data_IF_290117734607
#
_entry.id   IF_290117734607
#
_cell.length_a   1.000
_cell.length_b   1.000
_cell.length_c   1.000
_cell.angle_alpha   90.00
_cell.angle_beta   90.00
_cell.angle_gamma   90.00
#
_symmetry.space_group_name_H-M   'P 1'
#
loop_
_entity.id
_entity.type
_entity.pdbx_description
1 polymer ?
#
# COMPACT_ATOMS: atom_id res chain seq x y z
N UNK A 1 26.24 -0.25 -2.54
CA UNK A 1 25.40 0.55 -2.42
C UNK A 1 24.74 1.51 -1.20
N UNK A 2 24.21 0.23 -0.21
CA UNK A 2 23.50 0.70 1.20
C UNK A 2 24.90 0.24 2.16
N UNK A 3 25.84 -0.66 1.61
CA UNK A 3 26.71 -1.53 2.47
C UNK A 3 28.08 -0.39 2.46
N UNK A 4 28.22 1.15 1.54
CA UNK A 4 29.08 1.95 1.56
C UNK A 4 28.60 3.01 1.35
N UNK A 5 27.50 3.07 1.99
CA UNK A 5 26.25 4.86 2.02
C UNK A 5 26.29 5.65 1.11
N UNK A 6 26.45 5.15 0.09
CA UNK A 6 26.86 5.88 -1.46
C UNK A 6 25.44 6.12 -1.78
N UNK A 7 25.42 7.71 -1.79
CA UNK A 7 23.89 8.09 -2.61
C UNK A 7 23.37 8.16 -3.29
N UNK A 8 22.69 7.30 -4.20
CA UNK A 8 21.95 7.42 -5.07
C UNK A 8 20.71 7.59 -5.48
N UNK A 9 19.65 7.82 -6.69
CA UNK A 9 18.66 8.09 -7.06
C UNK A 9 17.62 6.55 -6.80
N UNK A 10 16.68 6.42 -6.12
CA UNK A 10 15.36 5.50 -5.77
C UNK A 10 14.25 6.28 -6.01
N UNK A 11 13.37 5.73 -7.10
CA UNK A 11 11.90 6.35 -7.53
C UNK A 11 12.21 7.75 -7.40
N UNK A 12 13.58 8.26 -7.85
CA UNK A 12 13.32 9.97 -8.13
C UNK A 12 13.86 10.55 -6.59
N UNK A 13 13.97 9.96 -5.58
CA UNK A 13 14.47 9.90 -4.28
C UNK A 13 15.68 9.48 -3.99
N UNK A 14 16.92 10.78 -3.57
CA UNK A 14 17.96 10.08 -3.60
C UNK A 14 18.02 9.72 -1.96
N UNK A 15 18.59 8.47 -1.64
CA UNK A 15 18.76 7.20 -0.97
C UNK A 15 20.15 7.07 -0.48
N UNK A 16 20.89 7.36 1.03
CA UNK A 16 21.73 7.07 1.23
C UNK A 16 22.15 5.80 2.26
N UNK A 17 21.53 5.91 3.07
CA UNK A 17 21.20 4.52 4.02
C UNK A 17 20.00 3.44 4.30
N UNK A 18 20.35 2.71 5.02
CA UNK A 18 19.25 2.03 4.80
C UNK A 18 17.47 2.25 5.16
N UNK A 19 17.81 3.17 5.85
CA UNK A 19 16.81 3.81 6.75
C UNK A 19 15.77 4.42 5.32
N UNK A 20 16.92 5.52 4.69
CA UNK A 20 15.99 6.27 3.49
C UNK A 20 15.38 5.28 2.33
N UNK A 21 16.35 4.35 2.28
CA UNK A 21 15.75 3.24 1.14
C UNK A 21 14.25 2.43 1.87
N UNK A 22 14.21 2.38 3.11
CA UNK A 22 13.34 1.31 3.45
C UNK A 22 12.09 2.78 3.47
N UNK A 23 12.24 3.76 3.56
CA UNK A 23 11.37 4.64 3.86
C UNK A 23 10.74 5.13 2.16
N UNK A 24 11.89 5.33 1.53
CA UNK A 24 11.42 5.00 -0.38
C UNK A 24 10.22 4.39 -0.87
N UNK A 25 10.58 3.18 -0.28
CA UNK A 25 9.84 1.79 -0.65
C UNK A 25 8.59 1.44 -0.12
N UNK A 26 8.46 2.07 1.52
CA UNK A 26 7.29 2.27 1.97
C UNK A 26 6.44 3.38 1.51
N UNK A 27 6.46 4.49 1.13
CA UNK A 27 6.48 5.21 1.39
C UNK A 27 5.98 5.42 -0.64
N UNK A 28 6.48 4.20 -1.46
CA UNK A 28 5.82 4.18 -3.00
C UNK A 28 4.44 4.05 -3.11
N UNK A 29 4.27 4.46 -4.17
CA UNK A 29 2.68 3.99 -4.75
C UNK A 29 2.49 2.44 -4.83
N UNK A 30 3.57 1.68 -5.08
CA UNK A 30 3.68 0.49 -5.30
C UNK A 30 3.58 -0.78 -3.89
N UNK A 31 3.99 0.35 -2.79
CA UNK A 31 4.14 -0.59 -1.46
C UNK A 31 2.29 -0.13 -0.96
N UNK A 32 1.89 1.21 -1.37
CA UNK A 32 0.56 1.58 -0.57
C UNK A 32 -0.59 0.40 -1.90
N UNK A 33 -0.61 0.02 -3.20
CA UNK A 33 -1.59 -0.96 -3.27
C UNK A 33 -0.94 -2.60 -3.11
N UNK A 34 0.39 -2.85 -2.33
CA UNK A 34 0.29 -3.74 -2.30
C UNK A 34 -0.21 -4.35 -1.33
N UNK A 35 -0.17 -3.57 -0.37
CA UNK A 35 -1.32 -3.41 1.33
C UNK A 35 -2.48 -3.98 1.20
N UNK A 36 -2.84 -2.96 0.23
CA UNK A 36 -4.25 -2.90 -0.19
C UNK A 36 -4.88 -4.37 -0.78
N UNK A 37 -3.68 -4.60 -1.74
CA UNK A 37 -4.09 -6.28 -2.00
C UNK A 37 -4.26 -7.06 -0.74
N UNK A 38 -2.87 -6.82 -0.33
CA UNK A 38 -3.13 -7.67 1.11
C UNK A 38 -4.13 -8.17 1.71
N UNK A 39 -4.63 -6.61 2.05
CA UNK A 39 -5.65 -6.73 2.64
C UNK A 39 -7.29 -7.44 2.06
N UNK A 40 -7.37 -7.35 0.85
CA UNK A 40 -8.34 -7.72 -0.32
C UNK A 40 -7.87 -9.86 0.18
N UNK A 41 -6.77 -9.50 0.08
CA UNK A 41 -7.14 -11.26 0.06
C UNK A 41 -6.96 -11.91 1.68
N UNK A 42 -6.44 -11.60 2.14
CA UNK A 42 -7.13 -11.51 4.22
C UNK A 42 -8.38 -11.26 3.95
N UNK A 43 -8.84 -10.79 3.86
CA UNK A 43 -10.19 -10.53 4.55
C UNK A 43 -11.09 -11.21 3.96
N UNK A 44 -11.32 -11.13 2.18
CA UNK A 44 -12.72 -11.32 1.22
C UNK A 44 -11.46 -12.64 0.96
N UNK A 45 -10.48 -13.13 0.90
CA UNK A 45 -9.85 -14.58 -0.08
C UNK A 45 -10.39 -14.36 -1.32
N UNK A 46 -9.95 -12.99 -1.99
CA UNK A 46 -9.91 -12.81 -3.37
C UNK A 46 -8.31 -11.48 -3.67
N UNK A 47 -8.57 -11.51 -4.88
CA UNK A 47 -7.92 -10.41 -5.86
C UNK A 47 -8.41 -9.34 -5.65
N UNK A 48 -8.06 -8.26 -5.56
CA UNK A 48 -9.02 -6.73 -5.80
C UNK A 48 -9.14 -6.66 -7.13
N UNK A 49 -10.11 -6.12 -7.91
CA UNK A 49 -10.28 -5.50 -9.15
C UNK A 49 -9.72 -3.95 -9.08
N UNK A 50 -9.69 -3.54 -10.41
CA UNK A 50 -8.49 -2.42 -10.81
C UNK A 50 -9.85 -1.34 -10.48
N UNK A 51 -10.80 -0.68 -10.21
CA UNK A 51 -11.22 -0.04 -9.45
C UNK A 51 -11.52 0.02 -8.22
N UNK A 52 -11.49 -0.69 -7.26
CA UNK A 52 -11.37 -1.05 -5.94
C UNK A 52 -10.02 -0.47 -5.71
N UNK A 53 -9.27 -0.66 -6.21
CA UNK A 53 -7.67 -0.40 -6.19
C UNK A 53 -7.56 0.90 -6.36
N UNK A 54 -8.16 1.46 -7.72
CA UNK A 54 -7.73 3.13 -7.78
C UNK A 54 -8.56 3.65 -6.67
N UNK A 55 -9.82 3.30 -7.05
CA UNK A 55 -10.65 4.07 -5.15
C UNK A 55 -9.80 4.01 -3.94
N UNK A 56 -9.49 2.74 -3.58
CA UNK A 56 -8.74 3.10 -2.61
C UNK A 56 -6.87 3.44 -2.69
N UNK A 57 -6.20 3.51 -3.44
CA UNK A 57 -4.98 3.94 -3.44
C UNK A 57 -5.34 5.67 -3.53
N UNK A 58 -6.06 6.14 -4.00
CA UNK A 58 -6.39 7.46 -3.59
C UNK A 58 -6.23 8.17 -2.67
N UNK A 59 -7.23 7.36 -1.92
CA UNK A 59 -7.45 7.56 -0.25
C UNK A 59 -5.81 7.25 0.42
N UNK A 60 -5.56 6.30 0.64
CA UNK A 60 -4.73 6.03 0.95
C UNK A 60 -3.35 6.45 0.99
N UNK A 61 -3.21 7.12 -0.31
CA UNK A 61 -1.84 7.84 -0.35
C UNK A 61 -2.00 9.28 0.15
N UNK A 62 -3.25 9.71 0.96
CA UNK A 62 -3.37 10.78 1.20
C UNK A 62 -3.08 10.84 3.15
N UNK A 63 -4.18 9.75 3.28
CA UNK A 63 -4.43 9.78 4.56
C UNK A 63 -3.49 8.59 5.54
N UNK A 64 -2.70 7.52 4.52
CA UNK A 64 -1.85 7.05 5.00
C UNK A 64 -2.77 5.90 6.14
N UNK A 65 -4.30 5.85 6.25
CA UNK A 65 -3.87 4.98 7.43
C UNK A 65 -4.87 3.98 6.70
N UNK A 66 -4.24 2.67 7.05
CA UNK A 66 -4.08 1.34 6.79
C UNK A 66 -5.48 1.01 7.32
N UNK A 67 -6.37 1.04 8.67
CA UNK A 67 -7.62 0.94 9.34
C UNK A 67 -8.26 1.21 8.61
N UNK A 68 -8.50 2.28 7.82
CA UNK A 68 -9.61 2.72 6.79
C UNK A 68 -9.98 1.94 5.62
N UNK A 69 -8.55 1.10 4.92
CA UNK A 69 -8.59 0.09 4.27
C UNK A 69 -9.46 -0.88 4.54
N UNK A 70 -9.09 -1.64 5.82
CA UNK A 70 -9.61 -2.11 6.69
C UNK A 70 -11.32 -2.51 6.68
N UNK A 71 -11.19 -1.02 7.39
CA UNK A 71 -12.77 -1.03 7.67
C UNK A 71 -13.58 -0.67 6.42
N UNK A 72 -13.09 -0.31 5.35
CA UNK A 72 -13.89 -0.19 3.70
C UNK A 72 -13.67 -1.60 3.29
N UNK A 73 -13.22 -2.43 3.93
CA UNK A 73 -13.63 -3.97 3.14
C UNK A 73 -14.16 -4.92 4.15
N UNK A 74 -14.35 -4.11 5.48
CA UNK A 74 -15.16 -4.97 6.38
C UNK A 74 -16.55 -4.98 6.34
N UNK A 75 -17.08 -2.99 6.08
CA UNK A 75 -18.17 -2.51 6.03
C UNK A 75 -19.14 -2.86 4.45
N UNK A 76 -18.06 -3.41 3.63
CA UNK A 76 -18.96 -4.21 2.36
C UNK A 76 -19.97 -5.29 2.55
N UNK A 77 -21.02 -5.33 1.83
CA UNK A 77 -22.03 -6.36 1.23
C UNK A 77 -21.53 -7.28 1.06
N UNK A 78 -20.28 -7.42 0.69
CA UNK A 78 -19.46 -8.76 0.16
C UNK A 78 -19.04 -9.19 1.54
N UNK A 79 -18.18 -8.50 1.92
CA UNK A 79 -17.14 -9.07 3.30
C UNK A 79 -18.89 -9.41 4.63
N UNK A 80 -19.48 -8.76 4.74
CA UNK A 80 -21.09 -9.22 5.73
C UNK A 80 -21.79 -10.40 5.02
N UNK A 81 -21.43 -11.12 3.76
CA UNK A 81 -22.43 -12.03 3.23
C UNK A 81 -23.59 -11.58 2.97
N UNK A 82 -23.96 -10.78 2.85
CA UNK A 82 -25.61 -9.83 2.63
C UNK A 82 -25.89 -9.89 1.21
N UNK A 83 -25.04 -11.01 0.39
CA UNK A 83 -25.64 -11.39 -1.13
C UNK A 83 -26.95 -10.71 -1.40
#
# INVERSE_FOLDING_TARGET
MIEYNLSRILFNCPGQNKGDYIDIITNSAGCYEGLIRWAYITLLAREPVDSEINTLLYTFTIDKDFQKVQEFIMTSDEYANFN
#
